data_IF_614194415380
#
_entry.id   IF_614194415380
#
_cell.length_a   1.000
_cell.length_b   1.000
_cell.length_c   1.000
_cell.angle_alpha   90.00
_cell.angle_beta   90.00
_cell.angle_gamma   90.00
#
_symmetry.space_group_name_H-M   'P 1'
#
loop_
_entity.id
_entity.type
_entity.pdbx_description
1 polymer ?
#
# COMPACT_ATOMS: atom_id res chain seq x y z
N UNK A 1 7.75 -11.33 12.61
CA UNK A 1 5.87 -10.43 13.05
C UNK A 1 5.48 -10.39 11.08
N UNK A 2 4.06 -10.72 10.74
CA UNK A 2 3.48 -10.22 9.17
C UNK A 2 2.99 -8.91 8.91
N UNK A 3 3.87 -7.91 8.80
CA UNK A 3 3.65 -6.54 8.69
C UNK A 3 2.39 -6.25 7.52
N UNK A 4 1.67 -5.03 7.49
CA UNK A 4 0.91 -4.72 7.16
C UNK A 4 0.59 -4.71 5.10
N UNK A 5 2.06 -4.83 5.00
CA UNK A 5 2.83 -4.01 4.10
C UNK A 5 3.12 -5.83 3.29
N UNK A 6 3.46 -6.44 3.68
CA UNK A 6 3.65 -7.96 3.60
C UNK A 6 2.04 -8.62 3.13
N UNK A 7 0.65 -8.17 4.09
CA UNK A 7 -0.12 -9.25 4.49
C UNK A 7 -0.92 -8.40 2.35
N UNK A 8 -0.55 -6.89 2.34
CA UNK A 8 -0.94 -6.69 0.86
C UNK A 8 -0.47 -6.80 -0.30
N UNK A 9 0.76 -7.18 0.21
CA UNK A 9 1.53 -7.78 -1.15
C UNK A 9 1.17 -9.03 -1.66
N UNK A 10 1.15 -10.52 -0.38
CA UNK A 10 0.44 -11.05 -0.60
C UNK A 10 -1.13 -11.16 -1.19
N UNK A 11 -1.55 -10.31 -0.64
CA UNK A 11 -3.23 -10.29 -1.61
C UNK A 11 -3.19 -9.84 -2.86
N UNK A 12 -2.21 -9.16 -3.54
CA UNK A 12 -1.83 -8.69 -4.72
C UNK A 12 -1.43 -9.66 -5.57
N UNK A 13 -0.53 -10.67 -4.91
CA UNK A 13 0.47 -12.07 -5.86
C UNK A 13 -0.53 -13.28 -5.73
N UNK A 14 -1.43 -13.34 -4.98
CA UNK A 14 -2.78 -13.71 -5.04
C UNK A 14 -3.13 -13.83 -6.75
N UNK A 15 -3.44 -12.43 -6.92
CA UNK A 15 -3.85 -12.26 -8.17
C UNK A 15 -2.65 -11.90 -9.35
N UNK A 16 -1.84 -12.04 -9.37
CA UNK A 16 -0.59 -11.70 -10.36
C UNK A 16 -0.31 -12.97 -11.30
N UNK A 17 -0.71 -13.91 -10.69
CA UNK A 17 -0.79 -15.59 -11.44
C UNK A 17 -0.64 -15.40 -12.96
N UNK A 18 -1.32 -14.12 -12.94
CA UNK A 18 -1.70 -14.22 -15.26
C UNK A 18 -1.17 -12.71 -15.60
N UNK A 19 -0.45 -12.33 -15.38
CA UNK A 19 -0.16 -10.93 -16.29
C UNK A 19 1.28 -10.20 -15.97
N UNK A 20 1.99 -10.11 -17.36
CA UNK A 20 3.50 -9.72 -17.29
C UNK A 20 3.48 -8.31 -17.15
N UNK A 21 5.07 -7.97 -16.63
CA UNK A 21 5.20 -6.43 -15.62
C UNK A 21 6.55 -6.36 -16.60
N UNK A 22 5.56 -5.32 -17.32
CA UNK A 22 6.86 -4.36 -18.04
C UNK A 22 7.34 -2.82 -17.71
N UNK A 23 8.31 -2.57 -17.44
CA UNK A 23 8.96 -1.36 -17.26
C UNK A 23 8.96 -0.50 -15.26
N UNK A 24 8.07 -1.24 -14.75
CA UNK A 24 8.69 -0.70 -13.43
C UNK A 24 10.02 -0.11 -13.13
N UNK A 25 9.56 0.99 -12.36
CA UNK A 25 10.36 1.81 -11.25
C UNK A 25 10.09 0.68 -9.87
N UNK A 26 11.78 0.44 -9.79
CA UNK A 26 12.11 -0.95 -8.70
C UNK A 26 11.08 -0.58 -7.26
N UNK A 27 10.22 -1.22 -7.11
CA UNK A 27 9.57 -1.35 -5.48
C UNK A 27 9.62 -2.73 -4.84
N UNK A 28 9.69 -2.74 -3.45
CA UNK A 28 9.61 -4.20 -3.00
C UNK A 28 8.35 -4.45 -3.15
N UNK A 29 7.20 -3.96 -3.46
CA UNK A 29 6.07 -3.96 -3.11
C UNK A 29 5.12 -3.83 -4.31
N UNK A 30 4.12 -4.56 -4.69
CA UNK A 30 3.17 -4.38 -5.96
C UNK A 30 2.34 -3.45 -5.92
N UNK A 31 2.84 -2.50 -5.69
CA UNK A 31 2.41 -1.16 -5.88
C UNK A 31 1.50 -0.72 -6.77
N UNK A 32 1.88 -1.34 -8.13
CA UNK A 32 1.16 -1.07 -9.36
C UNK A 32 -0.37 -2.23 -9.47
N UNK A 33 -0.42 -2.93 -8.47
CA UNK A 33 -1.37 -4.13 -8.55
C UNK A 33 -2.34 -3.42 -7.68
N UNK A 34 -3.93 -3.37 -8.37
CA UNK A 34 -5.50 -2.56 -7.57
C UNK A 34 -5.19 -3.24 -6.38
N UNK A 35 -5.31 -4.80 -6.03
CA UNK A 35 -5.40 -5.24 -4.90
C UNK A 35 -4.59 -5.14 -3.56
N UNK A 36 -3.34 -4.50 -4.24
CA UNK A 36 -2.54 -4.05 -2.82
C UNK A 36 -2.84 -2.70 -2.40
N UNK A 37 -3.42 -1.85 -3.11
CA UNK A 37 -3.82 -0.90 -2.66
C UNK A 37 -5.49 -1.06 -1.84
N UNK A 38 -6.51 -2.07 -2.85
CA UNK A 38 -7.81 -2.32 -1.97
C UNK A 38 -7.37 -2.93 -0.50
N UNK A 39 -6.55 -3.78 -0.60
CA UNK A 39 -6.28 -4.35 1.03
C UNK A 39 -5.66 -2.95 2.09
N UNK A 40 -4.70 -2.27 1.63
CA UNK A 40 -3.55 -1.36 2.13
C UNK A 40 -5.04 -0.35 3.23
N UNK A 41 -6.34 0.11 1.87
CA UNK A 41 -6.66 0.86 2.10
C UNK A 41 -8.00 0.22 2.98
N UNK A 42 -8.20 -0.86 3.18
CA UNK A 42 -9.21 -1.57 3.82
C UNK A 42 -8.28 -1.14 5.96
N UNK A 43 -7.19 -1.58 5.84
CA UNK A 43 -6.56 -1.83 6.74
C UNK A 43 -6.24 0.02 7.58
N UNK A 44 -6.07 0.49 6.36
CA UNK A 44 -6.29 2.43 6.74
C UNK A 44 -7.57 2.96 7.53
N UNK A 45 -8.55 2.00 7.09
CA UNK A 45 -10.20 2.64 7.66
C UNK A 45 -10.13 1.86 8.38
N UNK A 46 -9.80 1.31 9.32
CA UNK A 46 -9.82 0.42 10.57
C UNK A 46 -8.90 0.94 11.97
N UNK A 47 -9.77 1.32 12.80
CA UNK A 47 -8.72 1.86 13.81
C UNK A 47 -7.97 1.53 14.21
N UNK A 48 -8.24 0.36 14.46
CA UNK A 48 -7.23 -0.54 14.71
C UNK A 48 -5.84 -0.94 14.34
N UNK A 49 -5.95 -0.87 13.07
CA UNK A 49 -4.59 -0.95 11.90
C UNK A 49 -4.17 0.24 11.69
N UNK A 50 -5.11 1.28 11.62
CA UNK A 50 -4.57 2.74 10.73
C UNK A 50 -3.38 2.99 11.61
N UNK A 51 -2.62 3.06 12.77
CA UNK A 51 -1.82 3.26 13.01
C UNK A 51 -0.62 2.55 12.59
N UNK A 52 -0.81 1.43 12.88
CA UNK A 52 0.13 0.56 12.20
C UNK A 52 0.68 1.08 10.48
N UNK A 53 -1.08 1.12 9.72
CA UNK A 53 -0.59 1.98 8.26
C UNK A 53 0.21 3.10 8.37
N UNK A 54 0.24 4.12 8.94
CA UNK A 54 0.62 5.23 9.25
C UNK A 54 2.12 5.06 9.72
N UNK A 55 2.52 4.22 10.33
CA UNK A 55 3.92 3.70 10.52
C UNK A 55 4.51 3.10 9.42
N UNK A 56 4.06 2.13 9.08
CA UNK A 56 4.37 1.45 7.68
C UNK A 56 4.88 2.09 6.29
N UNK A 57 3.72 3.32 5.52
CA UNK A 57 3.33 3.46 4.76
C UNK A 57 4.81 4.54 4.09
N UNK A 58 5.56 4.79 5.56
CA UNK A 58 7.07 5.71 4.89
C UNK A 58 7.69 4.46 4.07
N UNK A 59 7.84 3.46 4.52
CA UNK A 59 8.98 2.56 3.18
C UNK A 59 8.52 2.82 2.15
N UNK A 60 6.99 2.55 1.83
CA UNK A 60 6.62 2.79 0.34
C UNK A 60 7.30 4.75 -0.14
N UNK A 61 7.15 5.56 0.18
CA UNK A 61 7.50 6.84 0.00
C UNK A 61 9.19 7.45 -0.01
N UNK A 62 9.64 6.21 1.10
CA UNK A 62 11.38 6.16 0.20
C UNK A 62 11.47 5.25 -0.43
N UNK A 63 10.74 4.74 -1.67
CA UNK A 63 11.24 4.44 -2.72
C UNK A 63 11.22 4.38 -4.04
N UNK A 64 11.53 4.51 -5.68
CA UNK A 64 11.88 5.43 -6.00
C UNK A 64 10.18 5.11 -7.09
N UNK A 65 9.15 4.11 -6.49
CA UNK A 65 8.19 4.37 -7.44
C UNK A 65 7.42 5.24 -6.75
N UNK A 66 7.49 5.98 -5.78
CA UNK A 66 7.21 6.94 -4.98
C UNK A 66 7.20 8.07 -6.51
N UNK A 67 7.66 8.49 -7.30
CA UNK A 67 7.88 9.23 -8.70
C UNK A 67 7.12 9.06 -9.52
N UNK A 68 5.95 7.79 -9.60
CA UNK A 68 5.15 7.68 -10.22
C UNK A 68 3.75 8.05 -9.11
N UNK A 69 3.24 9.14 -10.42
CA UNK A 69 2.01 9.81 -9.77
C UNK A 69 0.67 9.18 -8.93
N UNK A 70 0.27 8.17 -9.85
CA UNK A 70 -0.59 6.80 -9.30
C UNK A 70 -0.11 6.37 -7.65
N UNK A 71 0.86 5.74 -7.46
CA UNK A 71 1.78 5.54 -6.33
C UNK A 71 1.54 6.41 -5.61
N UNK A 72 2.16 7.77 -5.53
CA UNK A 72 2.16 8.98 -4.87
C UNK A 72 0.92 8.99 -4.55
N UNK A 73 -0.80 9.28 -5.24
CA UNK A 73 -1.86 9.53 -4.95
C UNK A 73 -2.35 8.88 -3.89
N UNK A 74 -2.30 7.17 -4.20
CA UNK A 74 -2.16 6.38 -3.56
C UNK A 74 -2.09 6.37 -1.81
N UNK A 75 -0.56 6.26 -1.77
CA UNK A 75 -0.14 6.78 -0.17
C UNK A 75 -0.54 7.73 0.23
N UNK A 76 -0.78 9.14 -0.27
CA UNK A 76 -1.79 10.06 0.27
C UNK A 76 -3.05 9.73 0.80
N UNK A 77 -3.67 9.23 0.14
CA UNK A 77 -5.57 8.78 0.20
C UNK A 77 -4.80 7.90 1.53
N UNK A 78 -4.11 6.78 1.16
CA UNK A 78 -4.30 5.85 2.23
C UNK A 78 -4.03 6.39 3.66
N UNK A 79 -2.79 7.54 4.21
CA UNK A 79 -2.43 8.39 4.95
C UNK A 79 -3.70 9.17 5.61
N UNK A 80 -4.55 9.64 4.80
CA UNK A 80 -5.56 10.67 4.68
C UNK A 80 -6.71 9.15 5.56
N UNK A 81 -6.90 8.36 5.16
CA UNK A 81 -8.19 7.33 5.52
C UNK A 81 -7.59 7.06 7.07
N UNK A 82 -5.63 6.36 7.14
CA UNK A 82 -5.36 6.32 8.31
C UNK A 82 -5.44 7.37 9.69
N UNK A 83 -5.21 8.84 9.05
CA UNK A 83 -5.72 9.41 10.05
C UNK A 83 -6.91 10.31 10.24
N UNK A 84 -7.66 10.16 9.40
CA UNK A 84 -9.26 9.77 9.88
C UNK A 84 -9.66 8.54 10.78
N UNK A 85 -9.46 7.82 11.01
CA UNK A 85 -9.55 6.22 11.57
C UNK A 85 -9.61 5.97 12.76
N UNK A 86 -7.83 7.23 12.91
CA UNK A 86 -7.24 7.30 14.34
C UNK A 86 -8.56 8.99 15.19
N UNK A 87 -9.06 8.91 14.03
CA UNK A 87 -9.79 10.54 15.13
C UNK A 87 -11.49 10.01 15.55
N UNK A 88 -11.61 8.94 14.76
CA UNK A 88 -13.20 8.65 15.15
C UNK A 88 -13.38 7.31 16.03
#
# INVERSE_FOLDING_TARGET
MKTILNQSAIAAHQAILDQPQDGQRYSLYPVHELEFWQRLFAFAKNPATAQQVLDEIGEIENEPCIENDRVFRNVQQARKMAKLALLN
#
